data_IF_211222666077
#
_entry.id   IF_211222666077
#
_cell.length_a   1.000
_cell.length_b   1.000
_cell.length_c   1.000
_cell.angle_alpha   90.00
_cell.angle_beta   90.00
_cell.angle_gamma   90.00
#
_symmetry.space_group_name_H-M   'P 1'
#
loop_
_entity.id
_entity.type
_entity.pdbx_description
1 polymer ?
#
# COMPACT_ATOMS: atom_id res chain seq x y z
N UNK A 1 -14.22 16.74 2.61
CA UNK A 1 -12.90 16.21 2.15
C UNK A 1 -11.73 16.41 2.48
N UNK A 2 -10.50 16.09 2.66
CA UNK A 2 -9.25 16.28 2.90
C UNK A 2 -8.32 17.49 1.88
N UNK A 3 -7.94 18.38 2.07
CA UNK A 3 -7.10 18.98 0.70
C UNK A 3 -5.86 17.85 0.73
N UNK A 4 -5.48 18.56 -0.37
CA UNK A 4 -4.23 18.08 -0.96
C UNK A 4 -2.99 17.75 -0.37
N UNK A 5 -2.85 18.96 0.63
CA UNK A 5 -1.51 19.26 1.34
C UNK A 5 -2.04 18.64 2.75
N UNK A 6 -2.92 18.20 2.49
CA UNK A 6 -3.90 17.41 4.45
C UNK A 6 -2.97 16.14 4.13
N UNK A 7 -3.33 15.47 2.80
CA UNK A 7 -3.27 14.64 2.44
C UNK A 7 -1.72 14.27 2.68
N UNK A 8 -1.51 15.12 1.77
CA UNK A 8 0.37 14.94 1.21
C UNK A 8 1.35 14.63 3.15
N UNK A 9 0.39 15.96 3.61
CA UNK A 9 0.92 15.84 4.90
C UNK A 9 0.99 14.41 5.95
N UNK A 10 0.17 14.10 6.01
CA UNK A 10 -0.45 12.64 6.41
C UNK A 10 0.68 11.69 5.90
N UNK A 11 0.84 11.56 4.61
CA UNK A 11 1.50 10.52 3.83
C UNK A 11 3.14 10.67 4.60
N UNK A 12 3.79 11.94 4.62
CA UNK A 12 4.88 12.13 5.30
C UNK A 12 5.27 11.62 6.38
N UNK A 13 4.08 11.88 6.90
CA UNK A 13 4.17 11.88 8.75
C UNK A 13 3.69 10.12 8.54
N UNK A 14 3.83 9.56 8.22
CA UNK A 14 3.87 8.15 8.00
C UNK A 14 4.82 7.14 7.50
N UNK A 15 5.41 7.76 6.74
CA UNK A 15 6.86 7.66 5.95
C UNK A 15 8.36 8.06 6.81
N UNK A 16 8.43 9.24 7.29
CA UNK A 16 8.90 9.58 8.54
C UNK A 16 9.15 8.52 9.70
N UNK A 17 7.61 8.12 10.18
CA UNK A 17 7.65 7.25 11.28
C UNK A 17 7.94 6.10 10.86
N UNK A 18 7.67 5.29 9.55
CA UNK A 18 8.32 4.12 9.27
C UNK A 18 9.87 3.71 9.10
N UNK A 19 10.63 5.39 8.34
CA UNK A 19 11.84 5.27 8.36
C UNK A 19 12.47 5.08 10.20
N UNK A 20 11.75 5.76 10.68
CA UNK A 20 12.54 5.82 11.85
C UNK A 20 12.42 4.14 12.70
N UNK A 21 11.60 3.46 12.35
CA UNK A 21 11.39 1.86 12.84
C UNK A 21 12.36 1.09 12.30
N UNK A 22 12.76 1.34 10.35
CA UNK A 22 13.49 0.76 9.81
C UNK A 22 14.64 -0.33 10.27
N UNK A 23 15.67 0.26 11.36
CA UNK A 23 16.62 -0.47 11.81
C UNK A 23 15.84 -1.50 12.43
N UNK A 24 14.99 -1.21 13.57
CA UNK A 24 13.92 -2.86 14.62
C UNK A 24 13.35 -3.59 13.65
N UNK A 25 12.93 -2.96 12.28
CA UNK A 25 11.70 -3.47 11.59
C UNK A 25 12.85 -4.79 10.70
N UNK A 26 14.22 -4.30 10.15
CA UNK A 26 15.42 -5.11 9.57
C UNK A 26 15.85 -6.19 10.71
N UNK A 27 16.14 -5.49 11.75
CA UNK A 27 16.82 -6.94 12.67
C UNK A 27 15.61 -7.89 13.29
N UNK A 28 14.20 -7.50 13.40
CA UNK A 28 13.56 -8.31 14.01
C UNK A 28 12.02 -8.73 12.39
N UNK A 29 12.61 -8.45 11.29
CA UNK A 29 11.58 -8.63 10.40
C UNK A 29 10.76 -10.34 10.28
N UNK A 30 11.07 -11.59 11.00
CA UNK A 30 10.64 -12.50 11.38
C UNK A 30 10.35 -12.82 12.93
N UNK A 31 10.39 -12.24 13.30
CA UNK A 31 9.79 -12.31 14.48
C UNK A 31 8.65 -11.74 14.80
N UNK A 32 7.57 -13.00 15.91
CA UNK A 32 6.12 -12.82 15.88
C UNK A 32 6.08 -10.91 16.92
N UNK A 33 5.03 -10.19 15.84
CA UNK A 33 4.33 -9.27 17.12
C UNK A 33 3.86 -10.43 18.12
N UNK A 34 3.75 -9.18 19.11
CA UNK A 34 3.09 -9.64 20.37
C UNK A 34 2.14 -9.98 20.71
N UNK A 35 1.11 -10.04 19.69
CA UNK A 35 -0.51 -9.88 19.80
C UNK A 35 -1.12 -11.29 18.69
N UNK A 36 -0.24 -11.33 17.87
CA UNK A 36 -0.51 -12.04 16.98
C UNK A 36 0.04 -13.26 16.24
N UNK A 37 -0.52 -13.82 15.08
CA UNK A 37 0.36 -14.96 14.75
C UNK A 37 1.25 -14.38 13.13
N UNK A 38 1.19 -13.08 12.88
CA UNK A 38 2.00 -12.27 12.05
C UNK A 38 3.35 -12.08 12.66
N UNK A 39 4.16 -12.21 11.38
CA UNK A 39 5.64 -11.92 12.01
C UNK A 39 5.41 -9.91 10.93
N UNK A 40 6.57 -8.77 11.34
CA UNK A 40 6.98 -8.03 11.31
C UNK A 40 6.65 -7.47 10.10
N UNK A 41 7.66 -8.43 9.18
CA UNK A 41 7.47 -8.66 7.69
C UNK A 41 5.91 -8.77 6.91
N UNK A 42 5.09 -9.78 7.60
CA UNK A 42 3.72 -10.34 7.07
C UNK A 42 2.93 -8.93 7.47
N UNK A 43 3.02 -8.20 8.28
CA UNK A 43 2.18 -7.19 8.60
C UNK A 43 1.99 -5.60 7.73
N UNK A 44 3.63 -5.48 7.76
CA UNK A 44 4.44 -4.59 6.44
C UNK A 44 3.66 -5.23 4.91
N UNK A 45 3.60 -5.99 4.77
CA UNK A 45 3.92 -6.31 3.41
C UNK A 45 1.82 -6.07 3.13
N UNK A 46 0.72 -6.42 3.90
CA UNK A 46 -0.42 -6.27 4.06
C UNK A 46 -0.45 -5.04 4.36
N UNK A 47 0.39 -3.70 5.02
CA UNK A 47 -0.23 -2.82 5.12
C UNK A 47 0.27 -2.34 3.53
N UNK A 48 1.51 -2.57 2.95
CA UNK A 48 1.63 -2.00 1.59
C UNK A 48 0.94 -2.31 0.67
N UNK A 49 0.35 -3.53 0.65
CA UNK A 49 -0.93 -4.27 -0.27
C UNK A 49 -2.47 -3.57 -0.02
N UNK A 50 -2.91 -3.02 1.36
CA UNK A 50 -4.19 -2.19 1.45
C UNK A 50 -3.90 -0.82 0.79
N UNK A 51 -2.53 -0.15 0.74
CA UNK A 51 -2.56 1.15 0.77
C UNK A 51 -2.17 1.10 -1.31
N UNK A 52 -2.13 -0.11 -1.84
CA UNK A 52 -1.51 0.10 -3.14
C UNK A 52 -2.93 -0.64 -3.99
N UNK A 53 -3.98 -0.85 -3.54
CA UNK A 53 -4.85 -0.65 -4.45
C UNK A 53 -6.45 -2.14 -4.26
N UNK A 54 -6.91 -2.19 -2.87
CA UNK A 54 -7.91 -3.23 -2.64
C UNK A 54 -8.88 -1.75 -2.94
N UNK A 55 -8.89 -0.94 -2.59
CA UNK A 55 -9.83 0.36 -2.91
C UNK A 55 -10.10 0.42 -4.34
N UNK A 56 -8.73 0.43 -5.43
CA UNK A 56 -9.24 0.73 -6.82
C UNK A 56 -9.29 -1.02 -7.35
N UNK A 57 -9.16 -2.06 -6.57
CA UNK A 57 -9.68 -2.81 -7.25
C UNK A 57 -11.24 -2.92 -7.23
N UNK A 58 -11.68 -3.07 -5.84
CA UNK A 58 -12.96 -3.01 -5.45
C UNK A 58 -13.62 -1.99 -6.58
N UNK A 59 -12.99 -0.75 -6.41
CA UNK A 59 -14.01 0.48 -7.75
C UNK A 59 -13.79 -0.24 -8.94
N UNK A 60 -12.78 -1.07 -9.77
CA UNK A 60 -13.25 -1.61 -10.78
C UNK A 60 -14.23 -2.99 -11.03
N UNK A 61 -14.10 -3.60 -10.02
CA UNK A 61 -15.35 -4.41 -9.18
C UNK A 61 -16.68 -4.28 -9.62
N UNK A 62 -17.03 -2.67 -8.77
CA UNK A 62 -17.73 -2.26 -8.76
C UNK A 62 -18.26 -1.46 -10.33
N UNK A 63 -17.23 -1.09 -10.73
CA UNK A 63 -17.53 -0.04 -12.49
C UNK A 63 -18.10 -1.67 -13.45
N UNK A 64 -17.50 -2.80 -12.77
CA UNK A 64 -17.47 -3.74 -14.03
C UNK A 64 -19.36 -4.23 -13.91
N UNK A 65 -19.90 -4.19 -12.49
CA UNK A 65 -20.99 -4.26 -12.73
C UNK A 65 -21.87 -4.08 -12.50
N UNK A 66 -21.46 -2.22 -12.49
CA UNK A 66 -22.26 -1.35 -13.32
C UNK A 66 -21.97 -1.50 -15.14
N UNK A 67 -21.47 -2.22 -15.51
CA UNK A 67 -21.57 -2.59 -16.56
C UNK A 67 -20.23 -1.45 -17.54
N UNK A 68 -19.62 -0.74 -16.64
CA UNK A 68 -18.13 0.25 -17.63
C UNK A 68 -17.86 -0.49 -18.09
N UNK A 69 -17.32 -0.48 -19.04
CA UNK A 69 -16.50 -1.15 -19.99
C UNK A 69 -14.53 -0.96 -19.59
N UNK A 70 -13.85 -1.81 -18.78
CA UNK A 70 -12.63 -1.79 -18.56
C UNK A 70 -11.80 -0.94 -19.27
N UNK A 71 -10.96 -0.36 -18.67
CA UNK A 71 -10.00 0.10 -19.55
C UNK A 71 -8.78 -1.14 -20.02
N UNK A 72 -8.35 -0.67 -21.26
CA UNK A 72 -7.55 -1.28 -21.79
C UNK A 72 -6.26 -1.63 -20.62
N UNK A 73 -5.97 -3.11 -20.68
CA UNK A 73 -4.92 -3.61 -19.48
C UNK A 73 -3.59 -2.86 -19.57
N UNK A 74 -2.79 -2.12 -18.95
CA UNK A 74 -1.72 -1.25 -19.25
C UNK A 74 -0.27 -2.25 -19.03
N UNK A 75 0.78 -2.65 -19.78
CA UNK A 75 1.88 -3.29 -19.38
C UNK A 75 2.40 -3.01 -18.34
N UNK A 76 3.33 -4.35 -18.04
CA UNK A 76 3.96 -4.32 -16.80
C UNK A 76 4.91 -3.79 -16.93
N UNK A 77 5.66 -3.21 -17.65
CA UNK A 77 7.01 -2.32 -17.62
C UNK A 77 6.49 -1.05 -17.08
N UNK A 78 5.17 -0.65 -18.44
CA UNK A 78 4.48 0.63 -17.58
C UNK A 78 4.15 0.71 -15.93
N UNK A 79 3.57 -0.69 -15.70
CA UNK A 79 3.32 -0.47 -13.72
C UNK A 79 4.18 -0.17 -13.15
N UNK A 80 5.67 -1.21 -13.45
CA UNK A 80 7.08 -1.23 -13.02
C UNK A 80 7.62 0.49 -12.61
N UNK A 81 7.92 1.00 -13.90
CA UNK A 81 8.35 2.32 -14.16
C UNK A 81 7.58 2.99 -12.75
N UNK A 82 6.16 3.06 -12.77
CA UNK A 82 5.47 4.35 -11.68
C UNK A 82 6.31 3.88 -10.16
N UNK A 83 6.96 2.22 -10.35
CA UNK A 83 7.05 1.92 -8.55
C UNK A 83 8.83 2.16 -8.49
N UNK A 84 9.26 2.53 -8.90
CA UNK A 84 10.91 2.34 -9.15
C UNK A 84 11.41 3.72 -8.72
N UNK A 85 10.87 4.76 -8.72
CA UNK A 85 10.94 6.30 -8.44
C UNK A 85 11.19 6.55 -7.54
#
# INVERSE_FOLDING_TARGET
>A
MATRDEIVAAIRSVDERLDALKPLIMANGNAPLNEGTWRVRDALSHLAARANGVDRVAQRVRDTQAGKMPAAPRSIDEINAEQVA
#
